data_IF_002948593265
#
_entry.id   IF_002948593265
#
_cell.length_a   1.000
_cell.length_b   1.000
_cell.length_c   1.000
_cell.angle_alpha   90.00
_cell.angle_beta   90.00
_cell.angle_gamma   90.00
#
_symmetry.space_group_name_H-M   'P 1'
#
loop_
_entity.id
_entity.type
_entity.pdbx_description
1 polymer ?
#
# COMPACT_ATOMS: atom_id res chain seq x y z
N UNK A 1 -3.54 10.89 20.65
CA UNK A 1 -3.39 9.50 20.57
C UNK A 1 -2.21 8.89 21.14
N UNK A 2 -1.95 8.01 21.86
CA UNK A 2 -0.70 7.18 22.29
C UNK A 2 -0.17 6.18 21.22
N UNK A 3 1.22 6.03 20.92
CA UNK A 3 1.35 5.05 20.34
C UNK A 3 2.30 3.75 21.27
N UNK A 4 1.95 2.65 20.96
CA UNK A 4 2.60 1.49 21.43
C UNK A 4 3.44 0.69 20.62
N UNK A 5 4.66 0.44 20.78
CA UNK A 5 5.86 -0.16 19.79
C UNK A 5 6.32 -1.49 20.46
N UNK A 6 5.64 -2.52 19.91
CA UNK A 6 6.04 -3.82 20.23
C UNK A 6 7.74 -4.18 20.32
N UNK A 7 8.86 -3.98 20.83
CA UNK A 7 9.84 -4.51 20.52
C UNK A 7 10.37 -5.38 21.64
N UNK A 8 9.56 -6.41 22.42
CA UNK A 8 9.73 -7.50 23.54
C UNK A 8 10.56 -8.65 22.23
N UNK A 9 10.32 -8.73 21.58
CA UNK A 9 10.58 -9.96 20.20
C UNK A 9 12.27 -10.94 20.43
N UNK A 10 12.69 -11.80 20.28
CA UNK A 10 13.84 -11.90 20.30
C UNK A 10 14.51 -11.88 18.92
N UNK A 11 13.96 -11.86 17.40
CA UNK A 11 14.66 -11.47 16.95
C UNK A 11 15.09 -13.15 15.85
N UNK A 12 14.91 -14.10 15.75
CA UNK A 12 15.92 -15.46 15.83
C UNK A 12 16.08 -15.57 14.70
N UNK A 13 15.30 -15.13 13.37
CA UNK A 13 15.55 -15.01 12.04
C UNK A 13 16.82 -14.07 11.16
N UNK A 14 16.98 -12.88 12.08
CA UNK A 14 17.80 -11.82 12.04
C UNK A 14 19.22 -12.00 12.90
N UNK A 15 19.22 -12.79 13.71
CA UNK A 15 19.87 -12.94 14.74
C UNK A 15 21.42 -12.84 14.51
N UNK A 16 21.58 -13.77 13.27
CA UNK A 16 23.53 -13.88 12.55
C UNK A 16 24.01 -12.32 12.16
N UNK A 17 22.58 -10.92 11.96
CA UNK A 17 23.08 -10.09 11.37
C UNK A 17 23.12 -8.72 12.83
N UNK A 18 22.32 -9.26 13.83
CA UNK A 18 22.23 -8.20 15.04
C UNK A 18 23.19 -8.54 15.96
N UNK A 19 23.80 -9.97 16.03
CA UNK A 19 25.11 -9.86 16.89
C UNK A 19 24.15 -9.88 18.49
N UNK A 20 24.82 -9.39 19.20
CA UNK A 20 24.47 -8.60 20.38
C UNK A 20 23.33 -7.70 20.70
N UNK A 21 22.55 -6.66 19.33
CA UNK A 21 21.60 -5.95 19.35
C UNK A 21 20.41 -6.40 19.48
N UNK A 22 19.40 -5.86 20.12
CA UNK A 22 17.76 -6.53 19.96
C UNK A 22 17.76 -5.32 18.42
N UNK A 23 17.08 -6.30 17.35
CA UNK A 23 16.25 -5.90 16.27
C UNK A 23 16.04 -4.80 15.57
N UNK A 24 15.38 -4.15 17.02
CA UNK A 24 14.43 -2.69 16.99
C UNK A 24 16.18 -1.66 17.11
N UNK A 25 16.70 -2.12 17.52
CA UNK A 25 18.27 -1.21 17.50
C UNK A 25 19.11 -1.69 16.12
N UNK A 26 18.89 -2.74 15.23
CA UNK A 26 19.73 -2.59 13.58
C UNK A 26 19.68 -1.19 13.23
N UNK A 27 21.04 -0.89 12.47
CA UNK A 27 20.95 0.63 12.11
C UNK A 27 20.79 0.52 10.99
N UNK A 28 19.59 1.54 10.51
CA UNK A 28 19.81 2.22 9.03
C UNK A 28 20.19 3.16 8.63
N UNK A 29 20.97 3.61 7.84
CA UNK A 29 21.92 4.48 7.84
C UNK A 29 22.25 5.02 8.99
N UNK A 30 23.08 4.26 9.65
CA UNK A 30 23.46 4.93 11.19
C UNK A 30 22.77 5.31 12.27
N UNK A 31 21.44 4.70 12.40
CA UNK A 31 20.53 5.09 13.22
C UNK A 31 19.62 3.92 13.13
N UNK A 32 19.41 3.25 14.78
CA UNK A 32 18.32 2.30 14.87
C UNK A 32 17.07 2.51 13.91
N UNK A 33 16.62 1.28 13.65
CA UNK A 33 15.20 1.85 13.13
C UNK A 33 14.08 2.51 14.25
N UNK A 34 13.91 1.69 15.50
CA UNK A 34 13.51 2.47 16.90
C UNK A 34 13.19 3.88 16.53
N UNK A 35 15.05 4.80 16.57
CA UNK A 35 14.82 5.83 16.68
C UNK A 35 14.08 6.52 15.46
N UNK A 36 14.49 5.72 14.55
CA UNK A 36 13.74 6.15 12.82
C UNK A 36 11.95 6.30 13.28
N UNK A 37 11.51 5.21 13.67
CA UNK A 37 10.00 4.83 14.06
C UNK A 37 9.89 6.42 14.79
N UNK A 38 10.50 6.22 15.87
CA UNK A 38 10.29 7.41 17.35
C UNK A 38 10.14 8.77 16.74
N UNK A 39 11.56 9.72 15.64
CA UNK A 39 11.32 10.45 14.54
C UNK A 39 10.24 10.67 13.78
N UNK A 40 9.66 9.98 13.18
CA UNK A 40 8.53 9.72 12.24
C UNK A 40 7.26 9.95 13.56
N UNK A 41 7.24 9.26 14.52
CA UNK A 41 5.70 9.91 15.56
C UNK A 41 5.86 10.87 15.74
N UNK A 42 7.26 11.72 16.36
CA UNK A 42 7.80 12.74 16.65
C UNK A 42 7.28 14.22 16.15
N UNK A 43 7.76 14.08 14.55
CA UNK A 43 7.39 14.87 13.41
C UNK A 43 6.02 14.95 13.02
N UNK A 44 5.10 14.07 13.60
CA UNK A 44 3.72 13.97 13.34
C UNK A 44 2.79 14.15 14.84
N UNK A 45 3.51 14.80 15.67
CA UNK A 45 2.95 14.83 16.52
C UNK A 45 2.29 13.95 18.00
N UNK A 46 2.68 12.63 17.73
CA UNK A 46 2.50 11.42 18.13
C UNK A 46 3.77 11.60 19.22
N UNK A 47 3.50 12.19 20.64
CA UNK A 47 4.28 12.16 21.28
C UNK A 47 4.66 11.32 23.01
N UNK A 48 3.94 10.90 22.78
CA UNK A 48 3.27 9.82 23.94
C UNK A 48 3.84 8.41 23.77
N UNK A 49 4.77 7.94 23.78
CA UNK A 49 5.00 6.58 23.21
C UNK A 49 5.38 5.52 24.87
N UNK A 50 4.61 4.39 24.44
CA UNK A 50 4.80 3.31 25.41
C UNK A 50 5.63 2.15 24.67
N UNK A 51 6.69 1.63 25.31
CA UNK A 51 7.71 0.63 24.39
C UNK A 51 7.81 -0.60 25.20
N UNK A 52 6.91 -2.05 24.52
CA UNK A 52 7.56 -3.07 25.24
C UNK A 52 8.72 -3.54 25.05
N UNK A 53 9.71 -4.10 25.99
CA UNK A 53 10.91 -4.58 25.47
C UNK A 53 10.44 -5.81 26.15
N UNK A 54 11.82 -6.92 26.40
CA UNK A 54 11.76 -8.28 26.28
C UNK A 54 13.24 -8.49 26.40
N UNK A 55 13.84 -8.93 25.75
CA UNK A 55 15.01 -9.45 25.52
C UNK A 55 16.03 -8.50 24.86
N UNK A 56 17.17 -8.65 25.89
CA UNK A 56 18.15 -7.21 25.86
C UNK A 56 17.48 -5.97 25.19
N UNK A 57 16.80 -5.75 27.01
CA UNK A 57 15.95 -4.14 27.25
C UNK A 57 17.11 -3.21 27.32
N UNK A 58 18.13 -3.60 28.53
CA UNK A 58 19.27 -2.60 28.65
C UNK A 58 19.13 -1.96 27.36
N UNK A 59 19.82 -2.68 26.63
CA UNK A 59 20.26 -2.01 25.28
C UNK A 59 19.00 -0.23 24.88
N UNK A 60 17.99 -0.83 25.05
CA UNK A 60 16.97 0.27 24.26
C UNK A 60 16.89 1.52 25.61
N UNK A 61 16.47 0.75 26.15
CA UNK A 61 16.16 1.46 27.68
C UNK A 61 17.29 2.48 28.12
N UNK A 62 18.65 2.14 27.73
CA UNK A 62 20.13 3.22 27.98
C UNK A 62 20.08 3.74 26.71
N UNK A 63 20.00 3.53 25.35
CA UNK A 63 19.87 4.38 24.66
C UNK A 63 18.87 5.47 24.55
N UNK A 64 17.41 5.48 24.44
CA UNK A 64 16.49 6.39 24.26
C UNK A 64 16.24 7.07 26.24
N UNK A 65 16.33 5.92 27.00
CA UNK A 65 16.24 7.26 28.09
C UNK A 65 14.52 7.03 28.34
N UNK A 66 14.29 8.25 29.04
CA UNK A 66 12.73 8.48 28.88
C UNK A 66 12.00 9.22 27.50
N UNK A 67 13.05 9.63 26.89
CA UNK A 67 13.07 10.15 25.32
C UNK A 67 12.84 11.64 25.73
N UNK A 68 13.26 12.35 26.80
CA UNK A 68 13.89 13.43 26.91
C UNK A 68 15.36 14.07 26.30
N UNK A 69 15.65 12.67 26.02
CA UNK A 69 17.70 13.27 25.59
C UNK A 69 17.60 13.64 24.45
N UNK A 70 19.00 13.48 23.66
CA UNK A 70 19.49 13.27 22.35
C UNK A 70 19.74 12.13 21.41
N UNK A 71 19.38 11.83 20.58
CA UNK A 71 20.59 10.66 19.82
C UNK A 71 21.75 10.96 19.40
N UNK A 72 22.76 9.97 20.41
CA UNK A 72 23.78 9.92 20.39
C UNK A 72 24.63 9.90 19.00
N UNK A 73 23.62 9.35 17.88
CA UNK A 73 24.01 9.22 16.45
C UNK A 73 24.28 10.68 15.82
N UNK A 74 22.63 11.47 16.08
CA UNK A 74 22.87 12.79 15.35
C UNK A 74 22.55 14.08 16.47
N UNK A 75 22.52 13.60 17.84
CA UNK A 75 22.79 14.93 18.52
C UNK A 75 21.64 15.56 18.85
N UNK A 76 19.97 14.74 18.02
CA UNK A 76 19.16 16.11 17.62
C UNK A 76 18.43 15.25 18.88
N UNK A 77 17.52 15.97 19.68
CA UNK A 77 16.27 15.45 20.50
C UNK A 77 15.75 14.36 20.22
N UNK A 78 15.16 13.42 20.74
CA UNK A 78 14.21 12.17 20.41
C UNK A 78 12.69 13.24 20.60
N UNK A 79 12.43 13.98 21.47
CA UNK A 79 11.35 14.84 21.97
C UNK A 79 9.90 14.27 21.96
N UNK A 80 10.12 12.79 22.59
CA UNK A 80 9.15 12.20 22.94
C UNK A 80 8.89 12.08 24.29
N UNK A 81 7.45 11.39 24.97
CA UNK A 81 8.19 10.88 26.23
C UNK A 81 8.04 9.46 26.23
N UNK A 82 8.65 8.18 26.57
CA UNK A 82 8.80 6.86 26.65
C UNK A 82 8.40 6.39 28.15
N UNK A 83 7.35 5.78 28.34
CA UNK A 83 6.88 4.50 29.10
C UNK A 83 7.69 3.20 28.52
N UNK A 84 8.28 2.36 29.84
CA UNK A 84 8.36 1.41 29.39
C UNK A 84 7.53 -0.05 30.04
N UNK A 85 7.55 -1.09 29.70
CA UNK A 85 6.61 -2.80 29.68
C UNK A 85 7.64 -3.17 29.72
N UNK A 86 8.66 -3.69 30.49
CA UNK A 86 9.21 -5.24 30.71
C UNK A 86 8.83 -6.18 30.81
N UNK A 87 8.94 -7.07 29.60
CA UNK A 87 8.61 -8.74 29.63
C UNK A 87 9.18 -9.28 30.46
N UNK A 88 8.82 -10.11 31.35
CA UNK A 88 9.38 -10.74 32.20
C UNK A 88 9.06 -12.50 31.62
N UNK A 89 8.25 -12.57 30.64
CA UNK A 89 8.43 -13.73 29.76
C UNK A 89 8.50 -13.62 28.27
N UNK A 90 8.36 -13.82 27.59
CA UNK A 90 7.65 -13.78 25.82
C UNK A 90 5.98 -14.27 26.42
N UNK A 91 5.30 -12.49 26.27
CA UNK A 91 3.62 -12.36 26.09
C UNK A 91 3.08 -12.78 24.37
N UNK A 92 4.07 -13.42 23.40
CA UNK A 92 3.65 -13.59 22.04
C UNK A 92 3.91 -11.51 21.42
N UNK A 93 2.75 -11.43 20.17
CA UNK A 93 3.18 -9.99 19.66
C UNK A 93 1.87 -9.34 19.88
N UNK A 94 1.05 -9.62 21.25
CA UNK A 94 -0.09 -8.53 21.65
C UNK A 94 0.11 -9.29 23.44
N UNK A 95 0.41 -10.17 24.00
CA UNK A 95 0.32 -10.89 25.41
C UNK A 95 0.43 -9.51 25.93
N UNK A 96 1.60 -8.61 25.94
CA UNK A 96 1.83 -7.72 26.31
C UNK A 96 0.62 -6.18 26.72
N UNK A 97 -0.20 -5.95 25.75
CA UNK A 97 -1.53 -5.13 25.91
C UNK A 97 -1.92 -5.64 26.43
N UNK A 98 -2.43 -6.49 26.91
CA UNK A 98 -3.59 -6.96 28.13
C UNK A 98 -2.81 -6.48 29.55
N UNK A 99 -1.32 -6.36 29.19
CA UNK A 99 -0.75 -6.28 30.58
C UNK A 99 -0.84 -4.37 31.31
N UNK A 100 -0.97 -3.85 30.08
CA UNK A 100 -0.95 -2.43 30.03
C UNK A 100 -1.98 -1.66 29.60
N UNK A 101 -3.61 -2.23 29.39
CA UNK A 101 -4.34 -1.82 29.26
C UNK A 101 -4.84 -0.90 29.22
N UNK A 102 -4.42 -0.44 31.35
CA UNK A 102 -4.70 0.35 32.22
C UNK A 102 -4.14 1.31 31.64
N UNK A 103 -2.87 1.90 30.94
CA UNK A 103 -2.63 2.78 30.37
C UNK A 103 -2.48 3.34 28.73
N UNK A 104 -4.20 2.95 28.59
CA UNK A 104 -4.83 3.10 27.64
C UNK A 104 -5.51 3.58 27.24
N UNK A 105 -6.30 5.02 27.26
CA UNK A 105 -7.62 5.67 27.84
C UNK A 105 -8.61 5.78 26.03
N UNK A 106 -7.72 5.55 24.86
CA UNK A 106 -8.39 5.92 23.88
C UNK A 106 -7.75 4.79 22.90
N UNK A 107 -8.36 5.07 21.62
CA UNK A 107 -7.71 4.51 20.72
C UNK A 107 -6.07 4.88 20.14
N UNK A 108 -5.43 3.93 19.88
CA UNK A 108 -3.73 3.98 20.31
C UNK A 108 -3.40 2.96 18.73
N UNK A 109 -2.37 3.98 18.35
CA UNK A 109 -1.35 3.26 17.35
C UNK A 109 -0.41 2.12 17.67
N UNK A 110 -0.62 1.03 17.28
CA UNK A 110 0.40 0.08 17.41
C UNK A 110 1.25 -0.44 16.30
N UNK A 111 3.12 -0.75 16.82
CA UNK A 111 3.46 -0.55 15.89
C UNK A 111 4.35 -1.99 16.20
N UNK A 112 4.82 -2.39 15.26
CA UNK A 112 5.98 -3.51 15.57
C UNK A 112 7.57 -3.11 15.54
N UNK A 113 8.19 -2.85 16.56
CA UNK A 113 9.78 -2.33 16.57
C UNK A 113 10.45 -3.26 15.63
N UNK A 114 10.26 -3.53 14.29
CA UNK A 114 11.09 -4.17 13.05
C UNK A 114 10.34 -3.93 12.15
N UNK A 115 9.43 -2.37 11.87
CA UNK A 115 8.72 -2.59 10.21
C UNK A 115 9.62 -0.79 10.29
N UNK A 116 10.41 -0.70 9.08
CA UNK A 116 10.38 0.27 8.43
C UNK A 116 9.29 1.22 8.43
N UNK A 117 8.80 2.37 8.01
CA UNK A 117 7.98 2.82 7.60
C UNK A 117 8.03 4.32 7.55
N UNK A 118 7.40 5.38 6.82
CA UNK A 118 7.52 6.43 6.61
C UNK A 118 5.74 6.72 5.62
N UNK A 119 5.29 7.13 6.53
CA UNK A 119 3.43 7.22 6.28
C UNK A 119 3.05 8.24 6.83
N UNK A 120 1.62 9.02 6.05
CA UNK A 120 0.93 9.95 6.90
C UNK A 120 0.06 9.57 8.03
N UNK A 121 0.69 9.46 9.61
CA UNK A 121 0.11 8.75 10.19
C UNK A 121 -1.37 10.04 10.62
N UNK A 122 -1.48 11.12 9.82
CA UNK A 122 -2.60 11.83 10.24
C UNK A 122 -3.91 11.52 9.78
N UNK A 123 -3.86 11.21 7.92
CA UNK A 123 -4.68 10.39 7.50
C UNK A 123 -5.23 9.33 7.77
N UNK A 124 -4.03 8.60 8.34
CA UNK A 124 -4.58 7.28 8.94
C UNK A 124 -5.17 7.57 9.68
N UNK A 125 -5.35 8.12 10.72
CA UNK A 125 -6.02 8.46 12.31
C UNK A 125 -7.26 9.24 11.58
N UNK A 126 -7.56 10.17 11.03
CA UNK A 126 -8.36 10.84 10.34
C UNK A 126 -9.60 9.67 9.76
N UNK A 127 -9.36 8.20 9.22
CA UNK A 127 -9.79 7.42 8.46
C UNK A 127 -9.96 6.37 9.60
N UNK A 128 -9.43 6.32 10.30
CA UNK A 128 -9.77 5.70 11.69
C UNK A 128 -11.19 6.41 11.95
N UNK A 129 -10.99 7.69 12.63
CA UNK A 129 -12.21 8.39 13.15
C UNK A 129 -13.08 8.35 12.65
N UNK A 130 -13.16 8.41 10.91
CA UNK A 130 -14.32 8.56 10.46
C UNK A 130 -15.28 7.50 10.02
N UNK A 131 -14.75 6.57 10.13
CA UNK A 131 -14.92 5.03 9.55
C UNK A 131 -15.26 4.43 10.77
N UNK A 132 -14.99 4.57 12.10
CA UNK A 132 -14.88 4.12 13.37
C UNK A 132 -14.97 2.47 13.32
N UNK A 133 -15.30 1.77 13.96
CA UNK A 133 -15.01 0.79 14.13
C UNK A 133 -13.57 0.28 15.75
N UNK A 134 -13.17 -1.22 16.02
CA UNK A 134 -12.31 -1.41 16.77
C UNK A 134 -11.14 -1.71 16.43
N UNK A 135 -10.80 -1.61 15.46
CA UNK A 135 -9.15 -1.73 14.71
C UNK A 135 -9.49 -1.31 12.85
N UNK A 136 -8.26 -0.56 13.17
CA UNK A 136 -8.18 -0.33 11.43
C UNK A 136 -6.60 -0.69 10.97
N UNK A 137 -6.56 -1.65 10.36
CA UNK A 137 -5.12 -2.02 9.49
C UNK A 137 -4.75 -1.28 8.72
N UNK A 138 -3.43 -0.91 8.52
CA UNK A 138 -2.64 -0.48 7.50
C UNK A 138 -2.84 -1.31 6.46
N UNK A 139 -2.78 -1.70 5.03
CA UNK A 139 -2.61 -2.27 4.08
C UNK A 139 -2.29 -1.91 2.96
N UNK A 140 -1.70 -2.45 2.21
CA UNK A 140 -0.98 -2.06 0.80
C UNK A 140 -0.41 -3.37 0.35
N UNK A 141 -0.62 -2.55 -0.99
CA UNK A 141 0.67 -3.69 -2.20
C UNK A 141 1.37 -4.08 -2.04
N UNK A 142 2.14 -5.52 -2.56
CA UNK A 142 3.39 -5.55 -2.33
C UNK A 142 3.54 -6.46 -3.42
N UNK A 143 5.06 -6.74 -3.49
CA UNK A 143 5.62 -7.87 -4.54
C UNK A 143 5.62 -9.37 -4.62
N UNK A 144 4.98 -9.61 -3.47
CA UNK A 144 5.23 -11.14 -3.13
C UNK A 144 3.99 -11.30 -2.15
N UNK A 145 2.16 -11.08 -2.90
CA UNK A 145 1.58 -11.52 -2.49
C UNK A 145 0.98 -13.23 -2.48
N UNK A 146 1.42 -14.07 -2.70
CA UNK A 146 1.03 -15.19 -2.65
C UNK A 146 1.54 -15.58 -1.46
N UNK A 147 2.56 -15.09 -0.68
CA UNK A 147 3.28 -15.61 0.65
C UNK A 147 2.89 -14.82 2.09
N UNK A 148 1.86 -13.59 1.74
CA UNK A 148 1.43 -12.76 2.79
C UNK A 148 0.32 -13.17 3.39
N UNK A 149 -0.62 -12.72 4.36
CA UNK A 149 -1.23 -12.80 4.44
C UNK A 149 -2.66 -11.71 3.71
N UNK A 150 -3.45 -12.15 3.02
CA UNK A 150 -4.34 -11.22 1.89
C UNK A 150 -5.64 -10.45 2.85
N UNK A 151 -5.73 -9.42 2.45
CA UNK A 151 -6.98 -8.91 3.09
C UNK A 151 -7.81 -8.50 2.48
N UNK A 152 -9.26 -9.20 2.59
CA UNK A 152 -10.68 -8.54 1.76
C UNK A 152 -11.62 -7.85 2.34
N UNK A 153 -11.83 -6.99 1.72
CA UNK A 153 -12.82 -5.91 2.31
C UNK A 153 -13.93 -5.50 1.03
N UNK A 154 -14.76 -4.77 1.79
CA UNK A 154 -15.94 -4.48 1.18
C UNK A 154 -15.64 -2.78 0.27
N UNK A 155 -16.56 -1.93 -0.89
CA UNK A 155 -16.72 -0.97 -0.61
C UNK A 155 -16.20 0.01 0.24
N UNK A 156 -17.15 -0.47 1.57
CA UNK A 156 -16.78 0.44 2.54
C UNK A 156 -15.45 0.93 3.22
N UNK A 157 -14.66 -0.45 3.00
CA UNK A 157 -13.37 -0.66 3.56
C UNK A 157 -13.44 -1.70 4.90
N UNK A 158 -14.84 -2.33 4.99
CA UNK A 158 -14.68 -3.05 6.03
C UNK A 158 -13.97 -4.57 5.21
N UNK A 159 -13.25 -5.30 6.20
CA UNK A 159 -12.60 -6.25 6.38
C UNK A 159 -13.54 -7.69 6.50
N UNK A 160 -14.07 -8.24 5.91
CA UNK A 160 -15.24 -8.99 5.05
C UNK A 160 -13.94 -10.39 5.46
N UNK A 161 -12.92 -10.87 4.61
CA UNK A 161 -12.28 -11.48 5.21
C UNK A 161 -10.66 -11.63 5.34
N UNK A 162 -9.78 -12.33 6.50
CA UNK A 162 -8.93 -11.86 6.25
C UNK A 162 -8.14 -14.16 5.94
N UNK A 163 -7.33 -13.98 4.96
CA UNK A 163 -6.27 -14.88 4.23
C UNK A 163 -5.26 -15.18 4.74
N UNK A 164 -4.93 -16.09 5.87
CA UNK A 164 -3.69 -17.13 5.94
C UNK A 164 -3.24 -17.31 5.26
N UNK A 165 -2.41 -17.88 5.23
CA UNK A 165 -1.03 -18.81 4.22
C UNK A 165 -1.65 -20.55 4.93
N UNK A 166 -2.41 -20.54 5.56
CA UNK A 166 -2.88 -21.86 5.98
C UNK A 166 -4.18 -21.99 5.23
N UNK A 167 -5.01 -20.92 5.57
CA UNK A 167 -6.69 -20.93 4.64
C UNK A 167 -6.85 -21.04 2.64
N UNK A 168 -7.49 -21.89 2.54
CA UNK A 168 -7.87 -21.77 1.12
C UNK A 168 -7.85 -20.73 0.24
N UNK A 169 -7.20 -20.60 -0.49
CA UNK A 169 -7.04 -19.36 -1.15
C UNK A 169 -7.79 -19.66 -2.14
N UNK A 170 -8.92 -17.82 -2.76
CA UNK A 170 -8.87 -18.49 -4.45
C UNK A 170 -7.93 -17.94 -4.74
N UNK A 171 -8.14 -18.94 -6.37
CA UNK A 171 -6.63 -18.58 -7.42
C UNK A 171 -6.67 -17.54 -7.68
N UNK A 172 -7.47 -16.15 -8.04
CA UNK A 172 -7.19 -15.32 -7.98
C UNK A 172 -7.49 -14.09 -6.92
N UNK A 173 -7.03 -12.82 -6.65
CA UNK A 173 -7.29 -12.43 -5.76
C UNK A 173 -6.76 -10.50 -5.50
N UNK A 174 -7.42 -9.69 -4.42
CA UNK A 174 -6.35 -8.63 -4.56
C UNK A 174 -5.48 -8.67 -4.17
N UNK A 175 -4.35 -7.94 -4.23
CA UNK A 175 -3.15 -7.46 -3.48
C UNK A 175 -2.94 -6.28 -2.50
N UNK A 176 -3.62 -7.20 -1.58
CA UNK A 176 -3.50 -6.26 -0.10
C UNK A 176 -3.45 -6.85 1.26
N UNK A 177 -2.47 -6.55 1.68
CA UNK A 177 -1.88 -7.20 2.67
C UNK A 177 -1.57 -6.44 3.77
N UNK A 178 -1.62 -6.83 5.28
CA UNK A 178 -1.38 -6.44 6.49
C UNK A 178 0.39 -6.22 6.42
N UNK A 179 0.33 -4.58 6.93
CA UNK A 179 1.53 -3.59 6.84
C UNK A 179 2.28 -4.21 7.89
N UNK A 180 1.56 -4.41 9.25
CA UNK A 180 2.55 -4.62 10.72
C UNK A 180 1.81 -3.18 11.16
N UNK A 181 0.95 -2.11 11.01
CA UNK A 181 0.41 -0.66 11.08
C UNK A 181 -0.86 -0.79 11.89
N UNK A 182 -0.49 -0.73 13.20
CA UNK A 182 -2.64 -0.44 13.41
C UNK A 182 -3.12 0.43 14.09
N UNK A 183 -3.81 0.89 14.25
CA UNK A 183 -5.01 1.54 15.12
C UNK A 183 -6.18 1.20 15.93
N UNK A 184 -5.42 0.47 16.92
CA UNK A 184 -6.84 -0.47 17.75
C UNK A 184 -7.27 0.20 19.22
N UNK A 185 -8.68 -0.35 19.44
CA UNK A 185 -9.72 0.34 20.22
C UNK A 185 -8.87 -0.39 21.43
N UNK A 186 -8.51 0.33 22.79
CA UNK A 186 -8.55 -0.61 24.43
C UNK A 186 -9.58 -1.13 24.29
N UNK A 187 -10.92 -1.28 24.13
CA UNK A 187 -12.73 -2.52 24.04
C UNK A 187 -11.76 -3.60 23.55
N UNK A 188 -10.77 -3.29 22.70
CA UNK A 188 -10.56 -4.94 22.42
C UNK A 188 -9.39 -5.81 23.49
N UNK A 189 -8.83 -5.05 24.17
CA UNK A 189 -8.17 -5.71 25.46
C UNK A 189 -8.81 -6.06 26.68
N UNK A 190 -10.11 -5.47 26.66
CA UNK A 190 -11.39 -5.92 27.72
C UNK A 190 -11.34 -7.05 28.20
N UNK A 191 -11.93 -7.89 29.55
CA UNK A 191 -11.92 -9.24 30.05
C UNK A 191 -10.99 -9.63 30.48
N UNK A 192 -10.87 -11.20 30.60
CA UNK A 192 -9.75 -11.91 31.24
C UNK A 192 -8.36 -11.34 30.27
N UNK A 193 -7.40 -11.50 31.25
CA UNK A 193 -6.47 -11.41 30.72
C UNK A 193 -6.00 -12.99 30.41
N UNK A 194 -5.41 -12.89 28.78
CA UNK A 194 -5.23 -13.96 28.36
C UNK A 194 -3.33 -15.05 29.30
N UNK A 195 -4.09 -16.16 29.48
CA UNK A 195 -2.38 -16.60 30.07
C UNK A 195 -1.56 -17.39 28.60
N UNK A 196 -0.61 -16.72 28.88
CA UNK A 196 0.36 -17.17 28.03
C UNK A 196 0.68 -16.44 26.95
N UNK A 197 0.74 -16.65 25.91
CA UNK A 197 1.74 -16.00 24.78
C UNK A 197 -0.04 -15.51 23.62
N UNK A 198 -0.15 -14.35 23.23
CA UNK A 198 -1.19 -13.91 22.24
C UNK A 198 -0.98 -13.64 21.17
N UNK A 199 -1.22 -14.27 19.85
CA UNK A 199 -0.98 -13.82 18.70
C UNK A 199 -1.98 -12.52 17.99
N UNK A 200 -1.68 -11.36 17.89
CA UNK A 200 -2.60 -10.29 17.35
C UNK A 200 -3.73 -10.45 16.68
N UNK A 201 -3.03 -10.97 15.30
CA UNK A 201 -3.24 -11.18 14.02
C UNK A 201 -4.14 -12.77 14.02
N UNK A 202 -3.86 -13.82 14.37
CA UNK A 202 -5.14 -14.69 14.60
C UNK A 202 -5.69 -14.73 16.18
N UNK A 203 -5.83 -14.28 16.39
CA UNK A 203 -6.14 -13.92 18.38
C UNK A 203 -7.12 -13.38 18.36
N UNK A 204 -7.08 -11.57 17.57
CA UNK A 204 -7.80 -10.40 18.20
C UNK A 204 -8.11 -9.73 17.13
N UNK A 205 -7.22 -10.17 15.90
CA UNK A 205 -8.12 -8.89 14.75
C UNK A 205 -8.54 -9.83 13.54
N UNK A 206 -8.37 -11.32 13.42
CA UNK A 206 -8.77 -11.87 12.42
C UNK A 206 -10.20 -11.98 12.77
N UNK A 207 -10.53 -12.87 13.94
CA UNK A 207 -11.67 -12.78 14.14
C UNK A 207 -13.10 -11.64 14.19
N UNK A 208 -12.38 -10.33 13.86
CA UNK A 208 -13.37 -9.00 13.87
C UNK A 208 -13.73 -8.76 12.46
N UNK A 209 -13.05 -9.90 11.24
CA UNK A 209 -13.06 -9.85 9.83
C UNK A 209 -14.49 -10.40 9.56
N UNK A 210 -15.62 -9.83 8.77
CA UNK A 210 -17.04 -9.81 8.87
C UNK A 210 -17.71 -9.47 9.83
N UNK A 211 -17.50 -8.85 11.18
CA UNK A 211 -17.95 -8.10 12.00
C UNK A 211 -18.88 -6.67 11.74
N UNK A 212 -17.84 -6.02 10.31
CA UNK A 212 -17.55 -4.71 10.41
C UNK A 212 -17.49 -3.75 11.52
N UNK A 213 -16.14 -4.47 12.41
CA UNK A 213 -15.16 -4.00 13.17
C UNK A 213 -14.49 -3.60 12.77
N UNK A 214 -13.25 -4.41 11.94
CA UNK A 214 -12.41 -4.19 11.42
C UNK A 214 -12.75 -3.38 9.92
N UNK A 215 -11.29 -2.75 10.26
CA UNK A 215 -11.03 -1.96 8.70
C UNK A 215 -9.59 -1.90 8.12
N UNK A 216 -9.69 -1.53 7.03
CA UNK A 216 -8.56 -1.75 6.41
C UNK A 216 -8.06 -0.59 5.46
N UNK A 217 -7.38 0.52 5.32
CA UNK A 217 -6.28 1.90 5.45
C UNK A 217 -5.78 1.49 4.27
N UNK A 218 -6.35 1.72 2.96
CA UNK A 218 -5.59 1.29 1.88
C UNK A 218 -4.53 2.33 1.39
N UNK A 219 -3.42 1.95 1.36
CA UNK A 219 -2.77 3.03 1.49
C UNK A 219 -0.90 2.74 0.50
N UNK A 220 -0.36 3.23 -0.69
CA UNK A 220 0.65 2.89 -1.41
C UNK A 220 2.01 3.36 -0.40
N UNK A 221 2.25 3.98 0.88
CA UNK A 221 3.08 4.57 1.43
C UNK A 221 3.74 3.44 1.63
N UNK A 222 4.86 3.76 2.38
CA UNK A 222 6.25 2.66 2.59
C UNK A 222 5.96 2.15 3.65
N UNK A 223 5.72 0.88 3.90
CA UNK A 223 6.34 0.45 5.15
C UNK A 223 6.56 -1.05 4.85
N UNK A 224 7.43 -1.60 5.61
CA UNK A 224 8.38 -3.25 5.67
C UNK A 224 8.85 -3.40 6.40
N UNK A 225 8.89 -4.84 6.83
CA UNK A 225 9.35 -5.50 7.81
C UNK A 225 10.67 -5.68 7.74
N UNK A 226 11.82 -6.04 8.95
CA UNK A 226 12.83 -6.27 8.53
C UNK A 226 13.05 -7.95 9.46
N UNK A 227 12.40 -8.72 8.90
CA UNK A 227 12.50 -10.07 9.06
C UNK A 227 13.42 -10.89 8.92
N UNK A 228 14.13 -10.88 8.08
CA UNK A 228 15.15 -11.38 7.24
C UNK A 228 16.40 -10.47 6.49
N UNK A 229 17.38 -11.09 6.84
CA UNK A 229 18.92 -10.32 6.22
C UNK A 229 18.68 -9.40 4.90
N UNK A 230 17.83 -10.34 3.97
CA UNK A 230 17.40 -9.84 2.86
C UNK A 230 16.68 -8.42 2.69
N UNK A 231 15.62 -8.77 3.96
CA UNK A 231 15.10 -7.49 3.64
C UNK A 231 15.55 -6.32 4.42
N UNK A 232 15.95 -6.63 5.96
CA UNK A 232 17.32 -5.46 5.79
C UNK A 232 17.80 -5.16 4.97
N UNK A 233 18.41 -5.84 4.20
CA UNK A 233 19.49 -4.66 3.28
C UNK A 233 18.29 -4.07 2.27
N UNK A 234 17.23 -4.73 1.71
CA UNK A 234 16.50 -4.11 1.01
C UNK A 234 16.32 -2.69 1.26
N UNK A 235 15.46 -2.83 2.96
CA UNK A 235 15.60 -1.36 3.50
C UNK A 235 16.24 -0.45 3.43
N UNK A 236 17.34 -1.05 4.31
CA UNK A 236 18.67 0.04 4.02
C UNK A 236 19.16 0.44 2.90
N UNK A 237 18.43 -0.06 1.77
CA UNK A 237 18.84 0.31 0.55
C UNK A 237 17.53 1.31 -0.15
N UNK A 238 16.52 0.87 0.69
CA UNK A 238 15.09 2.07 0.24
C UNK A 238 15.54 3.10 0.83
N UNK A 239 15.79 3.27 1.75
CA UNK A 239 16.22 4.29 2.61
C UNK A 239 17.54 5.15 2.28
N UNK A 240 17.78 4.65 1.94
CA UNK A 240 19.71 5.60 0.92
C UNK A 240 19.26 5.95 -0.10
N UNK A 241 18.51 5.42 -0.70
CA UNK A 241 17.66 5.74 -2.07
C UNK A 241 17.30 7.05 -2.35
N UNK A 242 16.38 7.14 -0.98
CA UNK A 242 15.33 7.87 -0.36
C UNK A 242 13.92 7.46 -1.41
N UNK A 243 14.09 6.01 -1.80
CA UNK A 243 12.75 5.43 -2.17
C UNK A 243 11.48 5.36 -1.29
N UNK A 244 12.32 5.04 0.30
CA UNK A 244 10.94 4.52 1.47
C UNK A 244 10.26 6.54 1.48
N UNK A 245 11.16 7.56 1.34
CA UNK A 245 10.34 9.16 1.94
C UNK A 245 9.77 9.22 0.46
N UNK A 246 10.15 8.71 -0.57
CA UNK A 246 9.05 9.19 -2.13
C UNK A 246 7.71 8.81 -2.16
N UNK A 247 7.28 7.84 -1.27
CA UNK A 247 6.50 7.45 -1.45
C UNK A 247 5.16 8.01 -0.08
N UNK A 248 5.91 8.37 0.74
CA UNK A 248 4.85 9.39 1.79
C UNK A 248 3.75 10.23 1.26
N UNK A 249 2.95 10.21 1.47
CA UNK A 249 1.49 11.04 1.22
C UNK A 249 1.93 12.48 1.52
N UNK A 250 2.29 13.04 2.56
CA UNK A 250 2.55 14.12 2.91
C UNK A 250 3.60 15.25 1.69
N UNK A 251 3.97 14.59 0.78
CA UNK A 251 4.92 14.68 -0.22
C UNK A 251 3.98 14.39 -1.64
N UNK A 252 4.29 15.30 -2.68
CA UNK A 252 3.45 14.93 -4.15
C UNK A 252 4.53 13.72 -4.47
N UNK A 253 3.23 13.15 -4.79
CA UNK A 253 3.46 11.49 -5.91
C UNK A 253 3.38 11.94 -7.54
N UNK A 254 3.93 11.08 -8.12
CA UNK A 254 4.18 10.67 -9.09
C UNK A 254 3.95 9.57 -9.70
N UNK A 255 2.68 9.97 -10.94
CA UNK A 255 2.19 8.54 -11.15
C UNK A 255 2.32 7.95 -12.42
N UNK A 256 1.89 6.62 -12.88
CA UNK A 256 1.76 6.19 -14.67
C UNK A 256 0.51 5.82 -14.39
N UNK A 257 -0.56 7.14 -14.67
CA UNK A 257 -1.92 6.29 -15.18
C UNK A 257 -1.76 5.25 -16.24
N UNK A 258 -2.30 4.46 -16.20
CA UNK A 258 -2.77 3.03 -17.39
C UNK A 258 -4.25 2.62 -17.69
N UNK A 259 -4.59 2.72 -18.84
CA UNK A 259 -5.56 2.00 -19.36
C UNK A 259 -5.50 0.47 -19.38
N UNK A 260 -6.26 -0.26 -19.23
CA UNK A 260 -6.19 -1.42 -19.21
C UNK A 260 -6.40 -2.57 -20.20
N UNK A 261 -7.78 -2.05 -21.33
CA UNK A 261 -7.80 -3.03 -22.34
C UNK A 261 -7.11 -2.40 -23.41
N UNK A 262 -6.30 -3.26 -24.31
CA UNK A 262 -4.92 -2.55 -25.11
C UNK A 262 -3.37 -1.93 -24.41
N UNK A 263 -3.61 -1.75 -23.26
CA UNK A 263 -2.41 -1.34 -22.34
C UNK A 263 -1.72 -2.37 -21.39
N UNK A 264 -2.58 -2.95 -20.43
CA UNK A 264 -2.55 -4.00 -19.32
C UNK A 264 -2.62 -5.30 -20.17
N UNK A 265 -3.72 -5.36 -20.46
CA UNK A 265 -4.39 -6.86 -20.88
C UNK A 265 -4.56 -6.94 -22.85
N UNK A 266 -4.45 -8.16 -23.40
CA UNK A 266 -4.51 -7.91 -24.74
C UNK A 266 -6.25 -7.50 -25.02
N UNK A 267 -6.35 -6.68 -26.11
CA UNK A 267 -7.89 -5.86 -26.19
C UNK A 267 -8.39 -6.91 -27.15
N UNK A 268 -9.58 -7.10 -26.41
CA UNK A 268 -10.74 -8.13 -27.02
C UNK A 268 -11.90 -7.19 -27.38
N UNK A 269 -12.16 -5.71 -27.98
CA UNK A 269 -13.25 -5.46 -27.75
C UNK A 269 -13.87 -4.84 -26.11
N UNK A 270 -14.80 -6.06 -26.17
CA UNK A 270 -15.51 -6.15 -24.66
C UNK A 270 -15.00 -7.30 -23.74
N UNK A 271 -14.10 -6.91 -22.64
CA UNK A 271 -14.15 -8.29 -22.28
C UNK A 271 -15.00 -8.26 -21.09
N UNK A 272 -15.91 -9.95 -21.20
CA UNK A 272 -16.91 -9.84 -20.55
C UNK A 272 -16.64 -11.63 -19.69
N UNK A 273 -15.68 -12.36 -19.75
CA UNK A 273 -15.26 -13.34 -19.39
C UNK A 273 -13.62 -13.39 -18.76
N UNK A 274 -13.45 -13.65 -17.42
CA UNK A 274 -12.61 -13.68 -17.18
C UNK A 274 -11.47 -14.87 -17.29
N UNK A 275 -11.89 -15.33 -18.47
CA UNK A 275 -10.24 -16.24 -19.30
C UNK A 275 -10.28 -15.93 -20.56
N UNK A 276 -10.76 -14.25 -20.62
CA UNK A 276 -10.13 -14.02 -21.81
C UNK A 276 -8.98 -12.93 -21.33
N UNK A 277 -9.42 -12.61 -20.20
CA UNK A 277 -7.88 -11.64 -19.30
C UNK A 277 -6.40 -12.23 -19.60
N UNK A 278 -5.86 -11.62 -20.11
CA UNK A 278 -4.41 -12.35 -20.88
C UNK A 278 -3.42 -11.10 -20.89
N UNK A 279 -2.10 -10.97 -19.91
CA UNK A 279 -1.75 -9.79 -19.71
C UNK A 279 -0.78 -9.82 -21.28
N UNK A 280 -0.47 -8.28 -21.38
CA UNK A 280 0.39 -8.06 -22.43
C UNK A 280 1.88 -8.71 -22.36
N UNK A 281 2.57 -9.32 -23.19
CA UNK A 281 3.96 -9.19 -23.04
C UNK A 281 4.59 -8.10 -22.71
N UNK A 282 5.79 -7.95 -21.72
CA UNK A 282 6.76 -7.21 -21.07
C UNK A 282 5.57 -6.45 -19.64
N UNK A 283 4.46 -5.93 -19.56
CA UNK A 283 3.45 -5.46 -18.68
C UNK A 283 3.90 -5.92 -17.31
N UNK A 284 4.16 -6.72 -16.96
CA UNK A 284 4.93 -7.44 -15.60
C UNK A 284 5.78 -6.61 -15.10
N UNK A 285 6.64 -6.48 -16.10
CA UNK A 285 8.25 -6.37 -16.20
C UNK A 285 8.35 -4.58 -16.03
N UNK A 286 7.35 -3.82 -16.68
CA UNK A 286 6.91 -2.40 -17.11
C UNK A 286 6.95 -2.10 -15.63
N UNK A 287 5.34 -2.55 -15.38
CA UNK A 287 4.83 -2.29 -13.95
C UNK A 287 5.60 -1.90 -12.52
N UNK A 288 6.79 -3.58 -12.62
CA UNK A 288 7.66 -3.65 -11.60
C UNK A 288 8.70 -2.57 -11.67
N UNK A 289 9.18 -1.91 -12.63
CA UNK A 289 10.12 -0.61 -13.22
C UNK A 289 9.57 0.37 -12.49
N UNK A 290 8.07 0.28 -12.78
CA UNK A 290 7.38 1.89 -12.70
C UNK A 290 7.05 1.99 -10.63
N UNK A 291 6.79 0.85 -10.14
CA UNK A 291 7.35 0.13 -8.84
C UNK A 291 8.30 0.83 -7.89
N UNK A 292 9.49 0.21 -8.50
CA UNK A 292 10.85 0.39 -8.51
C UNK A 292 11.66 1.82 -8.40
N UNK A 293 10.94 2.82 -9.32
CA UNK A 293 11.28 3.66 -9.74
C UNK A 293 10.50 4.50 -8.13
N UNK A 294 9.54 4.17 -7.70
CA UNK A 294 8.85 5.05 -6.65
C UNK A 294 7.59 5.53 -7.10
N UNK A 295 7.32 5.44 -8.64
CA UNK A 295 6.25 5.98 -9.11
C UNK A 295 4.85 4.61 -9.01
N UNK A 296 3.58 5.65 -8.79
CA UNK A 296 2.00 5.22 -8.64
C UNK A 296 1.90 4.23 -10.01
N UNK A 297 1.57 3.42 -9.79
CA UNK A 297 0.65 2.48 -10.86
C UNK A 297 -0.88 2.42 -10.51
N UNK A 298 -1.47 3.37 -11.50
CA UNK A 298 -2.62 3.39 -11.44
C UNK A 298 -3.89 3.25 -12.41
N UNK A 299 -4.64 2.48 -12.03
CA UNK A 299 -5.43 1.71 -13.62
C UNK A 299 -6.33 2.97 -13.88
N UNK A 300 -6.91 3.57 -14.97
CA UNK A 300 -7.97 3.72 -14.72
C UNK A 300 -8.57 3.60 -16.59
N UNK A 301 -9.59 3.12 -16.31
CA UNK A 301 -10.62 1.91 -17.57
C UNK A 301 -11.78 2.49 -17.78
N UNK A 302 -12.40 3.02 -18.79
CA UNK A 302 -13.94 2.60 -18.88
C UNK A 302 -14.28 1.21 -19.27
N UNK A 303 -15.45 1.27 -18.25
CA UNK A 303 -15.67 -0.05 -18.50
C UNK A 303 -17.69 -0.31 -18.82
N UNK A 304 -17.80 -0.39 -19.95
CA UNK A 304 -19.36 0.38 -20.50
C UNK A 304 -20.27 -1.08 -20.65
N UNK A 305 -19.32 -2.09 -20.43
CA UNK A 305 -20.07 -3.29 -20.26
C UNK A 305 -20.82 -3.71 -18.86
N UNK A 306 -20.44 -3.01 -17.90
CA UNK A 306 -21.50 -2.63 -16.42
C UNK A 306 -22.52 -1.91 -17.01
N UNK A 307 -22.84 -0.62 -17.04
CA UNK A 307 -24.08 -0.05 -18.36
C UNK A 307 -24.70 -1.06 -19.13
N UNK A 308 -23.93 -1.33 -19.81
CA UNK A 308 -24.67 -2.58 -20.83
C UNK A 308 -25.55 -3.97 -20.37
N UNK A 309 -24.94 -4.51 -18.98
CA UNK A 309 -25.70 -5.50 -18.38
C UNK A 309 -24.98 -6.38 -18.54
N UNK A 310 -24.41 -6.49 -19.25
CA UNK A 310 -22.63 -7.27 -19.94
C UNK A 310 -22.39 -8.45 -18.78
N UNK A 311 -21.81 -7.44 -17.89
CA UNK A 311 -21.40 -8.08 -16.87
C UNK A 311 -21.69 -7.39 -15.73
N UNK A 312 -21.47 -7.69 -14.75
CA UNK A 312 -21.77 -7.30 -13.29
C UNK A 312 -20.31 -6.72 -12.65
N UNK A 313 -20.37 -6.10 -11.21
CA UNK A 313 -19.44 -5.53 -10.46
C UNK A 313 -18.40 -6.78 -10.13
N UNK A 314 -19.57 -7.52 -9.60
CA UNK A 314 -18.17 -9.15 -8.84
C UNK A 314 -17.65 -9.83 -10.17
N UNK A 315 -18.08 -9.90 -10.81
CA UNK A 315 -17.40 -10.32 -12.21
C UNK A 315 -15.95 -9.41 -12.60
N UNK A 316 -16.28 -7.94 -12.81
CA UNK A 316 -15.37 -6.97 -12.84
C UNK A 316 -14.32 -6.91 -12.15
N UNK A 317 -14.70 -7.18 -10.52
CA UNK A 317 -14.10 -7.25 -9.91
C UNK A 317 -13.27 -8.55 -9.81
N UNK A 318 -14.10 -10.04 -10.55
CA UNK A 318 -12.85 -10.99 -10.79
C UNK A 318 -11.93 -11.08 -11.39
N UNK A 319 -11.80 -10.23 -12.78
CA UNK A 319 -11.09 -10.07 -13.81
C UNK A 319 -9.56 -9.21 -13.21
N UNK A 320 -10.03 -7.71 -12.25
CA UNK A 320 -9.42 -6.96 -11.31
C UNK A 320 -8.51 -8.07 -10.40
N UNK A 321 -9.17 -9.05 -10.00
CA UNK A 321 -8.08 -9.67 -8.90
C UNK A 321 -7.16 -10.70 -9.87
N UNK A 322 -7.63 -11.44 -11.01
CA UNK A 322 -6.95 -12.04 -12.30
C UNK A 322 -5.34 -11.33 -12.27
N UNK A 323 -5.76 -9.83 -12.46
CA UNK A 323 -5.15 -9.08 -13.08
C UNK A 323 -3.62 -8.62 -12.11
N UNK A 324 -4.54 -8.26 -10.75
CA UNK A 324 -3.64 -8.34 -9.92
C UNK A 324 -2.50 -9.70 -9.29
N UNK A 325 -3.47 -10.34 -9.31
CA UNK A 325 -2.58 -11.92 -9.46
C UNK A 325 -1.58 -12.25 -10.02
N UNK A 326 -1.88 -11.51 -11.54
CA UNK A 326 -0.54 -12.27 -12.13
C UNK A 326 0.82 -11.24 -12.58
N UNK A 327 0.52 -10.11 -12.50
CA UNK A 327 0.97 -8.99 -11.71
C UNK A 327 1.93 -9.27 -10.48
N UNK A 328 1.36 -9.45 -9.58
CA UNK A 328 2.05 -10.09 -8.36
C UNK A 328 2.92 -11.57 -8.03
N UNK A 329 2.43 -12.24 -9.54
CA UNK A 329 3.75 -13.61 -9.89
C UNK A 329 5.09 -12.96 -9.97
N UNK A 330 4.74 -12.01 -10.92
CA UNK A 330 6.08 -11.39 -11.40
C UNK A 330 7.15 -10.07 -10.82
N UNK A 331 6.24 -10.07 -9.30
CA UNK A 331 6.62 -9.42 -8.30
C UNK A 331 6.40 -7.49 -8.54
N UNK A 332 5.26 -7.19 -9.52
CA UNK A 332 4.49 -6.04 -9.90
C UNK A 332 3.39 -6.01 -9.34
N UNK A 333 3.02 -4.68 -8.78
CA UNK A 333 1.79 -4.07 -8.11
C UNK A 333 1.10 -3.27 -8.82
N UNK A 334 -0.48 -2.69 -8.51
CA UNK A 334 -1.08 -1.60 -9.18
C UNK A 334 -1.42 -0.87 -7.61
N UNK A 335 -1.02 0.13 -7.21
CA UNK A 335 -1.61 1.21 -6.50
C UNK A 335 -3.27 1.26 -6.13
N UNK A 336 -3.64 1.33 -7.53
CA UNK A 336 -5.10 1.46 -7.41
C UNK A 336 -5.59 1.15 -8.76
N UNK A 337 -6.86 0.77 -8.43
CA UNK A 337 -7.77 0.56 -9.73
C UNK A 337 -9.21 1.24 -9.83
N UNK A 338 -9.27 2.39 -10.59
CA UNK A 338 -10.33 3.04 -10.93
C UNK A 338 -11.14 2.51 -12.63
N UNK A 339 -12.17 2.27 -12.45
CA UNK A 339 -13.17 2.40 -13.22
C UNK A 339 -14.52 3.06 -13.55
N UNK A 340 -14.91 2.98 -14.78
CA UNK A 340 -16.13 4.09 -15.48
C UNK A 340 -17.08 3.11 -15.63
N UNK A 341 -18.04 2.45 -14.87
CA UNK A 341 -19.47 1.64 -15.34
C UNK A 341 -20.29 2.41 -16.34
N UNK A 342 -20.16 3.62 -16.72
CA UNK A 342 -21.20 4.30 -17.40
C UNK A 342 -20.74 4.60 -18.70
N UNK A 343 -22.23 4.69 -19.34
CA UNK A 343 -22.05 4.92 -20.84
C UNK A 343 -23.27 5.50 -21.51
N UNK A 344 -22.73 6.63 -21.91
CA UNK A 344 -24.85 7.59 -22.73
C UNK A 344 -25.67 6.85 -23.37
N UNK A 345 -24.99 5.93 -24.51
CA UNK A 345 -25.47 5.63 -25.54
C UNK A 345 -26.77 3.98 -24.47
N UNK A 346 -28.21 3.93 -25.47
CA UNK A 346 -28.86 3.62 -25.35
C UNK A 346 -29.99 2.32 -26.42
N UNK A 347 -30.43 1.71 -25.73
CA UNK A 347 -30.66 0.19 -26.66
C UNK A 347 -30.25 -0.86 -26.71
N UNK A 348 -29.59 -0.96 -25.57
CA UNK A 348 -28.51 -2.73 -25.46
C UNK A 348 -29.82 -3.07 -24.67
N UNK A 349 -30.02 -4.46 -25.00
CA UNK A 349 -30.59 -5.87 -24.51
C UNK A 349 -30.28 -5.75 -22.99
N UNK A 350 -30.90 -5.84 -21.88
CA UNK A 350 -30.81 -5.87 -20.52
C UNK A 350 -29.78 -4.97 -19.65
N UNK A 351 -29.65 -3.71 -20.53
CA UNK A 351 -29.07 -2.52 -20.02
C UNK A 351 -29.14 -2.27 -18.52
N UNK A 352 -28.65 -1.37 -18.32
CA UNK A 352 -28.99 -0.64 -16.43
C UNK A 352 -29.43 0.83 -16.58
N UNK A 353 -30.50 1.56 -16.53
CA UNK A 353 -30.74 2.44 -16.85
C UNK A 353 -30.12 4.09 -16.24
N UNK A 354 -29.78 3.32 -14.98
CA UNK A 354 -29.28 4.00 -13.80
C UNK A 354 -27.46 4.45 -14.38
N UNK A 355 -27.18 3.61 -14.90
CA UNK A 355 -26.01 3.46 -14.84
C UNK A 355 -25.52 4.17 -17.08
N UNK A 356 -26.96 4.63 -17.95
CA UNK A 356 -26.75 5.29 -18.85
C UNK A 356 -26.50 7.27 -19.24
N UNK A 357 -25.39 7.55 -18.38
CA UNK A 357 -25.09 8.83 -17.72
C UNK A 357 -24.45 9.43 -18.53
N UNK A 358 -24.12 10.60 -18.95
CA UNK A 358 -22.90 11.41 -18.61
C UNK A 358 -22.40 11.55 -17.64
N UNK A 359 -20.85 11.26 -17.57
CA UNK A 359 -20.40 11.28 -15.87
C UNK A 359 -18.99 12.14 -16.32
N UNK A 360 -18.26 12.27 -15.00
CA UNK A 360 -17.32 13.21 -14.90
C UNK A 360 -15.77 12.09 -14.97
N UNK A 361 -16.31 10.31 -14.83
CA UNK A 361 -14.99 9.55 -14.47
C UNK A 361 -15.04 9.13 -16.46
N UNK A 362 -15.78 9.01 -16.94
CA UNK A 362 -15.65 8.55 -18.27
C UNK A 362 -14.39 8.84 -19.33
N UNK A 363 -13.29 8.24 -19.28
CA UNK A 363 -12.28 8.78 -20.32
C UNK A 363 -12.90 9.85 -21.89
N UNK A 364 -12.94 10.37 -22.20
CA UNK A 364 -11.82 11.68 -22.00
C UNK A 364 -12.11 12.87 -20.85
N UNK A 365 -13.21 12.27 -19.93
CA UNK A 365 -13.21 13.19 -18.82
C UNK A 365 -12.19 12.88 -17.74
N UNK A 366 -11.64 13.28 -17.16
CA UNK A 366 -10.67 13.42 -16.21
C UNK A 366 -10.60 12.64 -15.07
N UNK A 367 -11.99 12.76 -14.45
CA UNK A 367 -12.53 12.45 -13.41
C UNK A 367 -11.93 11.40 -12.57
N UNK A 368 -11.49 9.88 -13.18
CA UNK A 368 -10.56 9.36 -12.40
C UNK A 368 -9.35 9.57 -12.38
N UNK A 369 -8.84 10.24 -12.95
CA UNK A 369 -7.15 10.75 -12.50
C UNK A 369 -7.11 11.87 -11.46
N UNK A 370 -8.49 12.72 -11.44
CA UNK A 370 -8.46 13.83 -10.32
C UNK A 370 -8.77 13.32 -8.91
N UNK A 371 -9.42 12.42 -9.28
CA UNK A 371 -9.55 11.18 -7.79
C UNK A 371 -8.86 10.88 -7.13
N UNK A 372 -8.18 10.00 -8.04
CA UNK A 372 -6.35 9.56 -7.66
C UNK A 372 -5.53 10.63 -7.29
N UNK A 373 -5.32 11.61 -8.07
CA UNK A 373 -4.22 12.57 -7.48
C UNK A 373 -4.85 13.67 -6.03
N UNK A 374 -6.45 13.75 -6.07
CA UNK A 374 -6.67 13.59 -4.65
C UNK A 374 -6.29 12.78 -3.55
N UNK A 375 -6.51 11.17 -4.04
CA UNK A 375 -6.45 10.64 -3.31
C UNK A 375 -4.89 10.42 -2.41
N UNK A 376 -3.99 10.80 -3.33
CA UNK A 376 -2.51 10.00 -3.51
C UNK A 376 -1.59 11.24 -3.11
N UNK A 377 -2.15 12.49 -3.66
CA UNK A 377 -1.88 13.51 -3.25
C UNK A 377 -0.37 13.85 -4.60
N UNK A 378 -1.38 13.25 -5.96
CA UNK A 378 -0.36 13.25 -7.17
C UNK A 378 -0.18 14.57 -7.52
N UNK A 379 0.92 14.53 -8.25
CA UNK A 379 1.41 16.16 -8.76
C UNK A 379 1.10 15.40 -10.34
N UNK A 380 -0.16 15.62 -11.06
CA UNK A 380 -0.47 15.18 -12.54
C UNK A 380 0.52 15.96 -13.38
N UNK A 381 0.99 17.08 -13.23
CA UNK A 381 1.85 17.53 -13.89
C UNK A 381 3.20 17.11 -14.60
N UNK A 382 3.70 16.15 -13.10
CA UNK A 382 4.73 15.37 -13.56
C UNK A 382 4.40 13.87 -13.56
N UNK A 383 3.27 13.79 -13.77
CA UNK A 383 2.46 12.23 -14.12
C UNK A 383 2.26 11.34 -15.66
N UNK A 384 2.56 10.24 -15.99
CA UNK A 384 1.82 10.44 -16.94
C UNK A 384 0.33 9.44 -17.05
N UNK A 385 -0.21 9.54 -18.57
CA UNK A 385 -1.20 8.94 -18.80
C UNK A 385 -1.16 7.87 -19.80
N UNK A 386 -1.08 7.17 -19.66
CA UNK A 386 -0.38 6.29 -21.05
C UNK A 386 -1.20 4.88 -21.46
N UNK A 387 -1.57 5.09 -22.90
CA UNK A 387 -3.04 4.21 -23.32
C UNK A 387 -3.06 3.91 -24.64
N UNK A 388 -3.68 2.85 -25.42
CA UNK A 388 -3.84 2.64 -26.46
C UNK A 388 -4.70 3.53 -27.55
N UNK A 389 -5.44 4.55 -26.80
CA UNK A 389 -6.36 5.31 -27.93
C UNK A 389 -7.25 6.57 -27.33
N UNK A 390 -7.42 7.22 -28.22
CA UNK A 390 -8.04 8.63 -27.98
C UNK A 390 -8.22 9.30 -27.00
N UNK A 391 -9.01 8.22 -26.17
CA UNK A 391 -9.74 8.93 -25.15
C UNK A 391 -8.71 9.14 -23.86
N UNK A 392 -7.90 7.84 -23.89
CA UNK A 392 -6.20 8.21 -22.96
C UNK A 392 -5.31 9.46 -22.63
N UNK A 393 -5.24 10.00 -24.36
CA UNK A 393 -4.46 11.03 -24.66
C UNK A 393 -5.34 12.28 -23.78
N UNK A 394 -6.48 12.33 -24.91
CA UNK A 394 -7.83 13.37 -24.36
C UNK A 394 -7.53 13.70 -22.44
N UNK A 395 -7.66 12.23 -22.17
CA UNK A 395 -8.21 12.11 -20.41
C UNK A 395 -6.77 13.10 -19.64
N UNK A 396 -5.49 12.15 -20.09
CA UNK A 396 -4.34 12.69 -19.82
C UNK A 396 -4.04 14.30 -19.97
N UNK A 397 -4.46 14.87 -20.71
CA UNK A 397 -4.50 16.33 -21.43
C UNK A 397 -5.13 16.85 -20.32
N UNK A 398 -6.81 16.67 -20.34
CA UNK A 398 -7.81 17.18 -19.52
C UNK A 398 -7.33 17.45 -17.99
N UNK A 399 -6.56 16.62 -17.74
CA UNK A 399 -6.40 16.22 -16.13
C UNK A 399 -4.99 17.59 -15.91
N UNK A 400 -3.93 17.42 -17.36
CA UNK A 400 -3.08 17.93 -17.11
C UNK A 400 -1.83 16.99 -16.42
N UNK A 401 -1.70 16.16 -17.20
CA UNK A 401 -1.19 15.08 -17.12
C UNK A 401 0.11 14.72 -18.52
N UNK A 402 1.42 14.77 -18.60
CA UNK A 402 1.65 14.36 -19.80
C UNK A 402 1.03 13.05 -20.59
N UNK A 403 0.86 12.66 -21.74
CA UNK A 403 0.34 11.83 -22.49
C UNK A 403 1.26 10.51 -23.22
N UNK A 404 1.43 9.59 -23.23
CA UNK A 404 1.85 8.44 -24.03
C UNK A 404 0.52 7.93 -24.70
N UNK A 405 1.15 7.87 -26.22
CA UNK A 405 0.45 6.62 -26.84
C UNK A 405 1.11 5.32 -26.90
N UNK A 406 0.56 4.35 -26.99
CA UNK A 406 1.08 2.78 -27.28
C UNK A 406 0.12 2.04 -28.58
N UNK A 407 1.17 2.21 -29.67
CA UNK A 407 0.94 1.77 -30.93
C UNK A 407 1.90 1.07 -31.51
N UNK A 408 1.86 -0.42 -31.39
CA UNK A 408 2.91 -1.38 -31.92
C UNK A 408 2.94 -1.58 -33.58
N UNK A 409 1.99 -1.30 -34.05
CA UNK A 409 1.69 -1.62 -35.46
C UNK A 409 1.78 0.08 -36.35
N UNK A 410 2.31 0.36 -37.58
CA UNK A 410 1.71 1.35 -38.46
C UNK A 410 2.17 3.24 -37.65
N UNK A 411 2.04 3.37 -38.36
CA UNK A 411 1.94 5.23 -38.51
C UNK A 411 1.64 5.84 -36.95
N UNK A 412 1.52 6.19 -35.37
CA UNK A 412 0.60 6.21 -34.72
C UNK A 412 -0.24 7.43 -35.12
N UNK A 413 -1.58 7.50 -34.57
CA UNK A 413 -2.06 8.81 -35.10
C UNK A 413 -1.50 9.99 -34.04
N UNK A 414 -1.67 10.91 -35.04
CA UNK A 414 -1.56 12.25 -34.34
C UNK A 414 -2.84 12.82 -33.17
N UNK A 415 -2.61 12.54 -32.40
CA UNK A 415 -3.67 12.95 -31.03
C UNK A 415 -3.37 14.27 -29.88
N UNK A 416 -1.53 14.76 -30.37
CA UNK A 416 -1.24 15.62 -29.60
C UNK A 416 -0.74 14.64 -28.42
N UNK A 417 -0.27 13.45 -28.15
CA UNK A 417 0.65 12.80 -27.36
C UNK A 417 2.03 13.27 -27.74
N UNK A 418 2.96 13.34 -25.85
CA UNK A 418 3.96 13.99 -26.22
C UNK A 418 5.15 12.47 -26.32
N UNK A 419 4.66 11.67 -26.09
CA UNK A 419 5.51 10.21 -26.27
C UNK A 419 4.62 9.13 -27.71
N UNK A 420 4.91 8.62 -28.10
CA UNK A 420 4.55 7.16 -28.42
C UNK A 420 5.56 6.05 -28.60
N UNK A 421 4.73 4.33 -27.74
CA UNK A 421 5.77 3.80 -28.30
C UNK A 421 5.37 2.66 -28.19
N UNK A 422 5.97 1.61 -28.82
CA UNK A 422 5.43 0.38 -29.20
C UNK A 422 4.69 -0.60 -28.18
N UNK A 423 5.17 -0.90 -26.59
CA UNK A 423 4.54 -1.23 -25.72
C UNK A 423 4.62 -0.62 -24.39
N UNK A 424 4.26 -0.97 -23.21
CA UNK A 424 4.11 -0.14 -21.99
C UNK A 424 5.93 -0.52 -21.22
N UNK A 425 6.34 -1.41 -22.06
CA UNK A 425 7.03 -1.53 -21.45
C UNK A 425 8.83 -0.79 -22.26
N UNK A 426 8.14 -0.29 -23.40
CA UNK A 426 9.62 0.34 -24.07
C UNK A 426 8.76 1.66 -23.59
N UNK A 427 8.12 2.21 -23.43
CA UNK A 427 8.08 3.65 -22.91
C UNK A 427 8.37 3.51 -21.14
N UNK A 428 8.22 2.73 -20.81
CA UNK A 428 9.00 2.53 -19.17
C UNK A 428 10.57 2.97 -19.21
N UNK A 429 11.23 2.02 -19.89
CA UNK A 429 12.60 1.61 -20.46
C UNK A 429 12.83 3.30 -21.57
N UNK A 430 12.20 3.92 -22.46
CA UNK A 430 12.92 5.19 -23.02
C UNK A 430 12.18 5.79 -22.31
N UNK A 431 11.45 6.26 -21.52
CA UNK A 431 10.62 7.79 -20.53
C UNK A 431 11.08 7.72 -19.29
N UNK A 432 10.62 6.44 -18.37
CA UNK A 432 11.20 6.69 -16.63
C UNK A 432 12.09 6.33 -16.97
N UNK A 433 13.18 5.20 -17.23
CA UNK A 433 14.73 5.19 -17.08
C UNK A 433 15.52 5.71 -17.95
N UNK A 434 15.18 6.70 -18.55
CA UNK A 434 16.27 7.61 -19.34
C UNK A 434 17.04 7.15 -20.05
N UNK A 435 16.61 6.09 -21.29
CA UNK A 435 17.58 5.92 -22.04
C UNK A 435 17.25 5.99 -23.44
N UNK A 436 16.72 7.19 -23.38
CA UNK A 436 16.77 8.11 -24.65
C UNK A 436 18.01 8.66 -25.23
N UNK A 437 18.66 7.81 -25.50
CA UNK A 437 20.40 8.48 -26.08
C UNK A 437 21.20 7.55 -26.55
N UNK A 438 21.11 6.20 -26.25
CA UNK A 438 22.25 5.52 -26.41
C UNK A 438 22.48 4.90 -27.90
N UNK A 439 21.50 4.74 -28.75
CA UNK A 439 20.91 4.60 -30.29
C UNK A 439 21.18 5.96 -31.33
N UNK A 440 21.74 7.02 -30.97
CA UNK A 440 22.35 8.17 -31.62
C UNK A 440 23.80 8.78 -31.15
N UNK A 441 24.93 8.05 -31.30
CA UNK A 441 25.87 8.21 -31.14
C UNK A 441 26.94 7.22 -32.00
#
# INVERSE_FOLDING_TARGET
MKAVIMAGGRGTRIAALAGDLPKPMLPIDGRPVLERELRSLQEQGVTDVLITVGHLAPAIMEYFGDGSGCSPQTGRPFGVHIEYFVEKEPLGNAGALFRIRDRLDEDFLLLNGDVMFDVDLQRFAAFHKVHGGLATLFTHPNGHPYDSGLIVADSEQRVTQWLTKEDARPQYYRNRVNAGLHILSPKLLEGNIPAGKVDLDRQILKPLAGTGQLLCYDSPEYVKDMGTPERYAAVCEDVRSGHAAARNLRRKQKAVFLDRDGTINRYVGFLRNIDEFELLPGVAQAVRKINELGWLAVVVTNQPVIARGEVTEEQLEAIHCKMETLLGREGAWLDAIYYCPHHPDKGFPGERPELKIHCSCRKPAPGMLLDAAQRFNIDLSCSWMVGDGKNDVLAGKNAGCRTALLCADGTPPELGQERTAPSLYDFVEQVLCGKEGEEKR
#
